data_IF_219940449232
#
_entry.id   IF_219940449232
#
_cell.length_a   1.000
_cell.length_b   1.000
_cell.length_c   1.000
_cell.angle_alpha   90.00
_cell.angle_beta   90.00
_cell.angle_gamma   90.00
#
_symmetry.space_group_name_H-M   'P 1'
#
loop_
_entity.id
_entity.type
_entity.pdbx_description
1 polymer ?
#
# COMPACT_ATOMS: atom_id res chain seq x y z
N UNK A 1 -6.51 7.79 -8.33
CA UNK A 1 -5.99 8.67 -7.79
C UNK A 1 -5.64 7.70 -6.04
N UNK A 2 -4.26 8.08 -6.07
CA UNK A 2 -3.68 7.76 -4.38
C UNK A 2 -3.42 9.22 -3.81
N UNK A 3 -3.32 9.21 -2.29
CA UNK A 3 -2.95 10.35 -1.82
C UNK A 3 -2.63 9.52 -0.69
N UNK A 4 -1.48 10.97 0.58
CA UNK A 4 -1.06 10.19 1.81
C UNK A 4 -0.24 10.09 1.97
N UNK A 5 0.33 9.24 2.68
CA UNK A 5 1.65 8.89 3.41
C UNK A 5 1.72 7.64 3.48
N UNK A 6 0.70 6.45 3.19
CA UNK A 6 0.75 5.56 2.84
C UNK A 6 -0.14 5.24 1.24
N UNK A 7 -0.14 6.05 0.38
CA UNK A 7 -0.88 6.31 -0.78
C UNK A 7 -2.74 5.75 -0.73
N UNK A 8 -2.95 6.19 0.07
CA UNK A 8 -4.43 5.70 0.33
C UNK A 8 -5.35 6.16 -1.68
N UNK A 9 -5.81 4.85 -1.98
CA UNK A 9 -6.54 4.77 -2.80
C UNK A 9 -7.85 4.96 -2.99
N UNK A 10 -8.41 5.57 -4.14
CA UNK A 10 -9.84 5.82 -4.39
C UNK A 10 -10.08 4.21 -5.31
N UNK A 11 -9.28 3.79 -5.91
CA UNK A 11 -9.58 2.89 -7.04
C UNK A 11 -10.38 2.90 -8.14
N UNK A 12 -10.78 2.36 -9.23
CA UNK A 12 -11.35 2.50 -10.08
C UNK A 12 -13.21 3.02 -9.96
N UNK A 13 -13.24 2.21 -8.76
CA UNK A 13 -14.69 2.78 -8.41
C UNK A 13 -14.82 4.07 -7.63
N UNK A 14 -13.99 4.39 -6.97
CA UNK A 14 -14.22 5.70 -6.40
C UNK A 14 -14.40 5.50 -5.42
N UNK A 15 -14.01 4.68 -4.22
CA UNK A 15 -14.37 4.51 -2.59
C UNK A 15 -13.77 3.52 -2.30
N UNK A 16 -12.18 3.64 -2.69
CA UNK A 16 -11.64 2.52 -2.04
C UNK A 16 -10.82 3.19 -0.51
N UNK A 17 -10.09 3.05 0.07
CA UNK A 17 -9.18 3.66 1.56
C UNK A 17 -9.36 5.26 1.36
N UNK A 18 -8.92 5.79 0.09
CA UNK A 18 -8.81 7.44 0.33
C UNK A 18 -10.84 8.33 0.73
N UNK A 19 -11.75 7.38 0.15
CA UNK A 19 -12.60 7.88 0.32
C UNK A 19 -13.18 7.28 1.93
N UNK A 20 -12.59 6.15 2.41
CA UNK A 20 -12.60 6.02 3.93
C UNK A 20 -11.98 6.98 4.76
N UNK A 21 -10.95 7.46 4.57
CA UNK A 21 -9.66 8.92 5.02
C UNK A 21 -11.09 10.02 4.99
N UNK A 22 -11.71 10.50 3.93
CA UNK A 22 -12.66 11.54 3.60
C UNK A 22 -13.69 11.24 4.46
N UNK A 23 -14.34 10.40 4.29
CA UNK A 23 -16.08 10.09 5.31
C UNK A 23 -15.44 10.03 6.64
N UNK A 24 -14.27 9.26 7.35
CA UNK A 24 -13.47 9.66 8.40
C UNK A 24 -13.57 10.84 8.80
N UNK A 25 -13.05 11.81 8.20
CA UNK A 25 -12.65 13.18 8.26
C UNK A 25 -14.21 14.06 8.58
N UNK A 26 -14.90 13.84 7.60
CA UNK A 26 -16.29 14.53 7.11
C UNK A 26 -17.13 14.68 8.47
N UNK A 27 -17.27 12.98 8.90
CA UNK A 27 -18.47 12.57 10.11
C UNK A 27 -17.46 13.12 11.41
N UNK A 28 -16.20 12.72 11.43
CA UNK A 28 -16.05 13.30 12.81
C UNK A 28 -15.55 15.27 13.29
N UNK A 29 -14.85 15.72 12.08
CA UNK A 29 -14.88 17.05 11.40
C UNK A 29 -14.94 17.99 11.03
N UNK A 30 -16.69 17.70 10.40
CA UNK A 30 -17.34 18.60 9.83
C UNK A 30 -17.31 19.67 9.06
N UNK A 31 -16.62 20.50 10.10
CA UNK A 31 -16.51 22.20 9.88
C UNK A 31 -14.95 22.26 8.77
N UNK A 32 -13.83 20.94 9.79
CA UNK A 32 -12.93 21.36 8.87
C UNK A 32 -12.87 20.39 7.34
N UNK A 33 -13.33 19.49 7.43
CA UNK A 33 -13.70 18.98 5.77
C UNK A 33 -14.68 19.75 5.57
N UNK A 34 -15.49 20.85 5.76
CA UNK A 34 -16.41 21.82 4.39
C UNK A 34 -15.10 22.99 4.22
N UNK A 35 -13.73 23.43 5.24
CA UNK A 35 -13.06 24.34 4.98
C UNK A 35 -12.25 23.74 3.69
N UNK A 36 -11.75 22.60 4.04
CA UNK A 36 -10.37 21.83 3.26
C UNK A 36 -11.01 21.09 2.09
N UNK A 37 -12.15 20.93 1.74
CA UNK A 37 -12.60 20.07 0.58
C UNK A 37 -13.86 20.52 0.47
N UNK A 38 -15.03 20.51 0.73
CA UNK A 38 -16.01 20.85 0.23
C UNK A 38 -16.35 22.21 -0.54
N UNK A 39 -15.78 23.30 0.30
CA UNK A 39 -14.90 24.77 -0.05
C UNK A 39 -14.62 24.75 -2.03
N UNK A 40 -13.97 23.40 -1.96
CA UNK A 40 -13.38 23.21 -3.40
C UNK A 40 -14.03 22.52 -4.15
N UNK A 41 -15.41 21.94 -3.72
CA UNK A 41 -16.02 21.14 -4.60
C UNK A 41 -15.81 19.75 -4.51
N UNK A 42 -15.12 19.56 -3.58
CA UNK A 42 -14.57 17.97 -3.08
C UNK A 42 -15.35 17.32 -2.04
N UNK A 43 -16.10 15.82 -1.85
CA UNK A 43 -16.83 15.73 -1.13
C UNK A 43 -16.93 14.32 -1.27
N UNK A 44 -17.53 13.68 -0.20
CA UNK A 44 -17.88 12.55 -0.29
C UNK A 44 -19.19 11.64 0.46
N UNK A 45 -19.70 10.48 -0.51
CA UNK A 45 -20.75 10.08 -0.19
C UNK A 45 -20.64 9.05 1.31
N UNK A 46 -22.12 9.17 1.61
CA UNK A 46 -22.35 8.12 2.82
C UNK A 46 -21.33 6.76 2.90
N UNK A 47 -21.29 6.13 2.02
CA UNK A 47 -20.78 5.15 1.25
C UNK A 47 -19.42 4.81 1.03
N UNK A 48 -18.57 6.25 1.31
CA UNK A 48 -17.16 6.48 1.06
C UNK A 48 -17.12 6.49 -0.82
N UNK A 49 -18.14 7.20 -1.72
CA UNK A 49 -17.79 7.30 -2.48
C UNK A 49 -17.11 8.62 -2.75
N UNK A 50 -16.00 8.68 -4.00
CA UNK A 50 -15.92 10.75 -3.96
C UNK A 50 -16.97 11.35 -4.78
N UNK A 51 -16.97 12.55 -4.61
CA UNK A 51 -18.13 13.22 -5.08
C UNK A 51 -17.12 14.77 -5.22
N UNK A 52 -17.23 14.96 -6.96
CA UNK A 52 -16.72 16.25 -7.51
C UNK A 52 -17.94 17.23 -7.53
N UNK A 53 -17.88 18.27 -7.12
CA UNK A 53 -18.41 19.26 -7.35
C UNK A 53 -18.17 20.47 -8.18
N UNK A 54 -18.77 20.97 -9.30
CA UNK A 54 -17.73 21.85 -10.14
C UNK A 54 -18.58 23.51 -9.37
N UNK A 55 -18.12 24.29 -9.12
CA UNK A 55 -18.83 24.95 -8.21
C UNK A 55 -18.99 26.35 -9.41
N UNK A 56 -19.04 26.82 -10.67
CA UNK A 56 -19.19 27.37 -11.51
C UNK A 56 -20.58 26.83 -12.70
N UNK A 57 -20.69 25.79 -12.47
CA UNK A 57 -21.88 24.98 -13.36
C UNK A 57 -22.70 24.49 -12.16
N UNK A 58 -22.67 24.07 -10.86
CA UNK A 58 -23.33 23.52 -9.39
C UNK A 58 -23.48 21.95 -10.67
N UNK A 59 -23.09 21.10 -11.77
CA UNK A 59 -22.83 20.11 -12.08
C UNK A 59 -21.91 19.05 -10.86
N UNK A 60 -22.61 17.44 -10.35
CA UNK A 60 -22.14 17.10 -9.22
C UNK A 60 -21.97 15.82 -10.18
N UNK A 61 -20.66 14.70 -10.14
CA UNK A 61 -20.16 13.70 -9.90
C UNK A 61 -19.88 12.72 -9.07
N UNK A 62 -19.89 11.47 -9.32
CA UNK A 62 -20.19 10.63 -7.81
C UNK A 62 -18.78 9.60 -8.73
N UNK A 63 -18.11 9.06 -7.75
CA UNK A 63 -17.85 7.28 -7.69
C UNK A 63 -16.99 7.19 -8.86
N UNK A 64 -16.98 6.84 -10.20
CA UNK A 64 -16.09 6.56 -11.17
C UNK A 64 -15.74 7.77 -12.07
N UNK A 65 -17.07 8.76 -11.99
CA UNK A 65 -16.92 9.68 -12.81
C UNK A 65 -16.33 10.94 -11.53
N UNK A 66 -16.50 11.07 -10.89
CA UNK A 66 -15.76 12.23 -9.80
C UNK A 66 -14.03 12.22 -9.83
N UNK A 67 -13.77 10.54 -9.88
CA UNK A 67 -12.27 9.77 -9.28
C UNK A 67 -11.89 10.31 -10.93
N UNK A 68 -12.75 10.56 -11.93
CA UNK A 68 -12.05 10.70 -13.16
C UNK A 68 -11.84 12.27 -13.40
N UNK A 69 -12.86 12.95 -12.78
CA UNK A 69 -12.51 14.25 -12.78
C UNK A 69 -11.68 14.77 -11.95
N UNK A 70 -11.42 14.47 -10.90
CA UNK A 70 -10.31 14.38 -9.65
C UNK A 70 -9.25 14.28 -10.59
N UNK A 71 -8.71 13.28 -10.88
CA UNK A 71 -7.74 13.04 -12.22
C UNK A 71 -7.17 14.11 -13.07
N UNK A 72 -8.51 14.51 -13.79
CA UNK A 72 -7.69 14.82 -15.09
C UNK A 72 -7.90 16.20 -14.50
N UNK A 73 -8.63 17.26 -13.74
CA UNK A 73 -8.05 18.49 -13.03
C UNK A 73 -7.76 18.87 -12.24
N UNK A 74 -6.45 19.46 -12.52
CA UNK A 74 -5.45 19.50 -11.51
C UNK A 74 -5.55 20.57 -10.52
N UNK A 75 -6.38 21.00 -10.38
CA UNK A 75 -7.35 21.96 -8.98
C UNK A 75 -7.59 20.88 -8.19
N UNK A 76 -8.27 19.63 -8.36
CA UNK A 76 -8.31 18.71 -6.91
C UNK A 76 -7.44 17.97 -6.66
N UNK A 77 -6.63 17.60 -6.98
CA UNK A 77 -5.47 17.04 -6.20
C UNK A 77 -4.38 17.98 -5.06
N UNK A 78 -4.41 19.31 -5.64
CA UNK A 78 -3.88 20.32 -5.36
C UNK A 78 -4.41 20.64 -3.90
N UNK A 79 -5.63 20.57 -3.93
CA UNK A 79 -6.84 20.50 -2.67
C UNK A 79 -6.49 19.88 -1.80
N UNK A 80 -6.16 18.01 -1.97
CA UNK A 80 -5.56 17.34 -1.28
C UNK A 80 -4.24 17.49 -0.85
N UNK A 81 -2.82 18.13 -1.59
CA UNK A 81 -1.76 18.28 -1.41
C UNK A 81 -1.82 19.76 -0.06
N UNK A 82 -2.84 20.73 0.03
CA UNK A 82 -3.00 21.62 0.68
C UNK A 82 -3.41 21.45 1.95
N UNK A 83 -4.47 20.16 2.02
CA UNK A 83 -4.92 19.55 3.35
C UNK A 83 -3.99 19.06 3.72
N UNK A 84 -3.36 18.37 3.16
CA UNK A 84 -1.68 17.47 3.91
C UNK A 84 -1.00 18.46 4.64
N UNK A 85 -1.07 19.42 4.35
CA UNK A 85 0.12 20.63 5.09
C UNK A 85 -1.14 21.20 5.97
N UNK A 86 -2.35 22.05 5.54
CA UNK A 86 -2.38 22.46 6.50
C UNK A 86 -4.24 22.11 7.78
N UNK A 87 -4.32 20.82 7.53
CA UNK A 87 -5.63 20.05 7.92
C UNK A 87 -5.18 19.08 9.07
N UNK A 88 -4.62 19.66 10.22
CA UNK A 88 -4.53 18.40 11.27
C UNK A 88 -5.43 16.86 11.36
N UNK A 89 -6.91 17.43 11.34
CA UNK A 89 -7.99 16.62 11.17
C UNK A 89 -7.84 15.75 9.67
N UNK A 90 -7.61 15.96 8.57
CA UNK A 90 -7.12 15.02 7.63
C UNK A 90 -5.69 14.39 7.72
N UNK A 91 -5.10 14.74 8.59
CA UNK A 91 -3.98 13.92 8.88
C UNK A 91 -4.77 12.87 10.32
N UNK A 92 -5.00 13.70 11.65
CA UNK A 92 -5.55 12.25 11.63
C UNK A 92 -6.43 11.06 11.29
N UNK A 93 -7.24 11.65 10.69
CA UNK A 93 -8.32 10.89 9.42
C UNK A 93 -7.33 9.53 8.61
N UNK A 94 -6.57 10.64 7.94
CA UNK A 94 -5.54 9.23 7.65
C UNK A 94 -4.75 8.13 8.23
N UNK A 95 -4.36 8.51 9.98
CA UNK A 95 -3.89 7.90 10.75
C UNK A 95 -4.70 6.82 11.44
N UNK A 96 -6.06 7.06 11.83
CA UNK A 96 -7.06 6.27 11.97
C UNK A 96 -7.60 5.33 10.88
N UNK A 97 -7.60 5.97 9.99
CA UNK A 97 -7.98 4.60 8.66
C UNK A 97 -6.82 3.52 8.01
N UNK A 98 -5.71 4.46 8.28
CA UNK A 98 -4.29 3.46 8.47
C UNK A 98 -4.37 2.44 8.92
N UNK A 99 -4.67 2.86 10.94
CA UNK A 99 -4.59 1.71 11.67
C UNK A 99 -5.76 1.01 11.66
N UNK A 100 -7.38 1.39 10.99
CA UNK A 100 -8.22 0.92 11.43
C UNK A 100 -8.15 -0.23 9.94
N UNK A 101 -7.68 0.04 8.74
CA UNK A 101 -7.91 -1.10 7.47
C UNK A 101 -6.69 -2.05 7.57
N UNK A 102 -5.08 -1.17 7.82
CA UNK A 102 -3.87 -1.67 7.52
C UNK A 102 -3.81 -2.06 8.50
N UNK A 103 -3.34 -1.88 10.04
CA UNK A 103 -2.83 -2.30 11.09
C UNK A 103 -3.15 -3.96 11.36
N UNK A 104 -2.39 -4.96 11.24
CA UNK A 104 -2.66 -6.24 11.15
C UNK A 104 -3.01 -6.53 12.83
N UNK A 105 -2.46 -6.28 13.44
CA UNK A 105 -3.05 -7.19 14.76
C UNK A 105 -3.87 -7.65 15.69
N UNK A 106 -4.97 -7.36 14.99
CA UNK A 106 -6.69 -7.53 15.57
C UNK A 106 -7.18 -8.19 14.04
N UNK A 107 -6.64 -8.71 13.31
CA UNK A 107 -6.94 -9.20 12.43
C UNK A 107 -6.74 -10.72 12.46
N UNK A 108 -7.66 -11.29 11.92
CA UNK A 108 -8.03 -12.93 12.48
C UNK A 108 -7.43 -13.90 11.14
N UNK A 109 -7.09 -14.89 11.29
CA UNK A 109 -6.49 -16.03 10.58
C UNK A 109 -7.41 -16.86 10.72
N UNK A 110 -7.88 -17.99 9.81
CA UNK A 110 -7.96 -19.22 10.10
C UNK A 110 -7.36 -20.41 9.34
N UNK A 111 -6.72 -21.40 9.71
CA UNK A 111 -5.83 -22.49 9.09
C UNK A 111 -5.62 -23.68 9.86
N UNK A 112 -5.30 -24.41 9.09
CA UNK A 112 -5.29 -25.85 9.95
C UNK A 112 -4.11 -25.94 10.64
N UNK A 113 -4.45 -26.48 12.01
CA UNK A 113 -3.19 -26.98 13.05
C UNK A 113 -3.90 -28.62 13.36
N UNK A 114 -2.64 -29.22 12.72
CA UNK A 114 -2.58 -30.56 13.38
C UNK A 114 -3.76 -30.89 12.37
N UNK A 115 -4.02 -30.76 11.61
CA UNK A 115 -5.36 -31.19 11.07
C UNK A 115 -6.94 -30.94 11.63
N UNK A 116 -6.69 -29.77 12.33
CA UNK A 116 -8.36 -29.62 13.34
C UNK A 116 -7.97 -27.74 12.57
N UNK A 117 -9.36 -27.19 11.89
CA UNK A 117 -9.43 -25.61 11.80
C UNK A 117 -9.42 -25.15 13.07
N UNK A 118 -8.31 -23.98 12.98
CA UNK A 118 -7.81 -22.85 14.18
C UNK A 118 -7.96 -21.70 13.63
N UNK A 119 -8.56 -20.68 14.45
CA UNK A 119 -8.23 -19.54 14.13
C UNK A 119 -7.65 -18.62 15.73
N UNK A 120 -6.86 -17.93 15.12
CA UNK A 120 -5.95 -17.01 15.86
C UNK A 120 -5.79 -15.50 15.62
N UNK A 121 -5.56 -14.23 16.38
CA UNK A 121 -5.61 -13.19 15.70
C UNK A 121 -3.83 -13.00 15.25
N UNK A 122 -3.41 -12.19 14.45
CA UNK A 122 -2.19 -11.82 14.59
C UNK A 122 -1.07 -11.09 15.72
N UNK A 123 -1.61 -10.74 16.45
CA UNK A 123 -1.06 -10.61 17.44
C UNK A 123 -1.07 -11.18 18.96
N UNK A 124 -1.74 -12.48 18.49
CA UNK A 124 -1.22 -13.74 19.27
C UNK A 124 0.01 -14.38 19.25
N UNK A 125 0.46 -14.05 17.57
CA UNK A 125 1.86 -14.94 17.22
C UNK A 125 2.94 -14.13 16.99
N UNK A 126 2.78 -13.18 16.22
CA UNK A 126 3.39 -12.04 16.10
C UNK A 126 3.83 -10.62 16.86
N UNK A 127 4.97 -10.95 17.43
CA UNK A 127 4.55 -9.81 18.75
C UNK A 127 5.49 -8.89 18.97
N UNK A 128 6.20 -8.66 18.08
CA UNK A 128 7.53 -7.77 17.45
C UNK A 128 6.91 -6.36 16.61
N UNK A 129 7.71 -5.71 16.36
CA UNK A 129 7.51 -4.41 15.93
C UNK A 129 7.27 -4.34 14.41
N UNK A 130 9.00 -4.90 14.42
CA UNK A 130 9.47 -5.45 13.19
C UNK A 130 8.65 -6.67 12.48
N UNK A 131 7.54 -7.55 13.24
CA UNK A 131 7.29 -8.49 12.34
C UNK A 131 5.42 -7.96 12.36
N UNK A 132 4.92 -7.18 13.11
CA UNK A 132 3.50 -6.04 12.44
C UNK A 132 4.07 -5.09 11.41
N UNK A 133 5.33 -4.60 11.45
CA UNK A 133 5.43 -3.62 10.60
C UNK A 133 5.46 -3.92 9.11
N UNK A 134 5.86 -5.50 8.72
CA UNK A 134 6.24 -6.08 7.90
C UNK A 134 4.61 -6.78 7.44
N UNK A 135 3.89 -7.15 8.00
CA UNK A 135 2.81 -7.55 7.76
C UNK A 135 2.09 -6.04 7.43
N UNK A 136 2.14 -5.34 7.96
CA UNK A 136 1.16 -4.00 7.95
C UNK A 136 2.10 -3.66 6.32
N UNK A 137 2.99 -3.50 5.52
CA UNK A 137 3.49 -2.95 4.49
C UNK A 137 2.88 -4.08 3.63
N UNK A 138 2.74 -5.79 3.88
CA UNK A 138 2.56 -6.39 3.37
C UNK A 138 0.88 -5.97 2.35
N UNK A 139 0.31 -5.44 3.82
CA UNK A 139 -1.39 -5.72 3.38
C UNK A 139 -1.81 -4.08 3.05
N UNK A 140 -1.10 -3.03 3.37
CA UNK A 140 -1.07 -2.10 2.63
C UNK A 140 -0.86 -2.16 0.74
N UNK A 141 0.36 -2.86 0.57
CA UNK A 141 0.71 -3.38 -0.95
C UNK A 141 -0.28 -3.90 -1.78
N UNK A 142 -1.07 -4.80 -0.89
CA UNK A 142 -1.32 -5.84 -1.27
C UNK A 142 -3.00 -6.51 -1.17
N UNK A 143 -3.33 -5.71 0.00
CA UNK A 143 -4.76 -5.71 0.54
C UNK A 143 -4.68 -7.42 1.54
N UNK A 144 -3.89 -8.10 1.56
CA UNK A 144 -3.84 -9.52 1.70
C UNK A 144 -2.63 -9.88 2.26
N UNK A 145 -2.40 -11.24 3.31
CA UNK A 145 -0.98 -11.68 3.81
C UNK A 145 -0.42 -12.85 2.75
N UNK A 146 -0.67 -12.81 1.61
CA UNK A 146 -0.44 -13.82 0.74
C UNK A 146 -0.53 -15.12 1.22
N UNK A 147 1.02 -15.59 1.32
CA UNK A 147 0.57 -17.25 1.68
C UNK A 147 0.93 -17.75 3.01
N UNK A 148 0.66 -16.92 4.34
CA UNK A 148 0.69 -16.78 5.59
C UNK A 148 -0.14 -18.15 6.13
N UNK A 149 -1.18 -18.51 5.87
CA UNK A 149 -1.88 -19.47 6.12
C UNK A 149 -1.18 -20.63 5.96
N UNK A 150 -0.69 -21.08 4.57
CA UNK A 150 0.43 -21.81 4.27
C UNK A 150 1.55 -22.22 5.11
N UNK A 151 2.38 -20.93 5.40
CA UNK A 151 3.13 -20.76 5.86
C UNK A 151 3.14 -21.56 7.67
N UNK A 152 1.98 -21.15 7.93
CA UNK A 152 1.36 -21.02 9.40
C UNK A 152 1.03 -22.55 9.11
N UNK A 153 0.67 -23.45 9.03
CA UNK A 153 0.28 -24.77 8.58
C UNK A 153 1.50 -25.83 8.47
N UNK A 154 2.82 -25.04 7.29
CA UNK A 154 3.87 -25.98 7.10
C UNK A 154 4.94 -25.65 8.80
N UNK A 155 4.77 -24.63 9.25
CA UNK A 155 5.93 -24.15 10.71
C UNK A 155 5.00 -25.47 11.72
N UNK A 156 3.26 -25.02 11.62
CA UNK A 156 3.00 -26.09 12.79
C UNK A 156 3.49 -27.43 12.37
N UNK A 157 3.28 -27.76 11.16
CA UNK A 157 3.60 -29.33 10.89
C UNK A 157 4.95 -29.70 11.53
N UNK A 158 6.40 -28.39 10.92
CA UNK A 158 7.51 -28.97 10.97
C UNK A 158 8.33 -28.52 12.21
N UNK A 159 7.22 -28.49 12.65
CA UNK A 159 8.10 -27.79 14.42
C UNK A 159 7.49 -28.93 15.44
N UNK A 160 6.23 -28.87 15.11
CA UNK A 160 5.60 -29.90 16.08
C UNK A 160 4.90 -29.61 17.47
N UNK A 161 4.62 -27.98 17.07
CA UNK A 161 4.40 -26.98 18.23
C UNK A 161 2.94 -27.89 18.29
N UNK A 162 2.35 -27.54 19.96
CA UNK A 162 1.25 -28.47 20.64
C UNK A 162 0.10 -27.46 20.90
N UNK A 163 0.22 -26.21 20.70
CA UNK A 163 -0.42 -24.68 20.74
C UNK A 163 0.08 -23.94 19.67
N UNK A 164 -1.27 -23.32 19.18
CA UNK A 164 -1.07 -21.78 18.21
C UNK A 164 -0.08 -20.45 19.40
N UNK A 165 -0.46 -20.93 20.87
CA UNK A 165 0.51 -19.85 21.42
C UNK A 165 1.95 -20.33 21.01
N UNK A 166 2.18 -20.92 20.89
CA UNK A 166 3.71 -21.30 20.74
C UNK A 166 4.26 -21.04 19.36
N UNK A 167 2.97 -20.43 18.51
CA UNK A 167 3.82 -19.88 16.82
C UNK A 167 4.78 -18.61 17.86
N UNK A 168 4.31 -17.95 18.38
CA UNK A 168 4.95 -16.80 18.90
C UNK A 168 6.46 -17.12 19.18
N UNK A 169 6.70 -18.32 19.48
CA UNK A 169 7.72 -18.84 19.55
C UNK A 169 8.53 -18.72 18.50
N UNK A 170 7.80 -18.81 17.23
CA UNK A 170 8.21 -19.20 15.84
C UNK A 170 8.38 -17.73 15.22
N UNK A 171 7.99 -17.17 15.47
CA UNK A 171 7.97 -15.63 14.87
C UNK A 171 8.69 -15.43 13.69
N UNK A 172 10.27 -15.75 14.25
CA UNK A 172 11.22 -15.17 13.33
C UNK A 172 11.41 -16.32 12.05
N UNK A 173 10.76 -17.45 12.04
CA UNK A 173 10.53 -18.07 11.17
C UNK A 173 9.58 -17.93 10.25
N UNK A 174 8.34 -17.48 11.00
CA UNK A 174 7.40 -16.79 9.96
C UNK A 174 7.75 -15.95 9.36
N UNK A 175 8.22 -14.68 10.08
CA UNK A 175 8.91 -13.22 8.87
C UNK A 175 9.90 -13.81 7.97
N UNK A 176 10.52 -14.99 8.34
CA UNK A 176 12.06 -15.11 6.66
C UNK A 176 11.09 -15.94 6.17
N UNK A 177 10.19 -16.39 6.03
CA UNK A 177 8.73 -17.67 5.45
C UNK A 177 8.29 -16.41 4.69
N UNK A 178 7.87 -15.59 5.18
CA UNK A 178 7.08 -14.72 4.89
C UNK A 178 7.88 -13.48 3.52
N UNK A 179 8.77 -13.81 3.13
CA UNK A 179 10.10 -13.43 2.67
C UNK A 179 8.99 -13.25 1.00
N UNK A 180 8.62 -12.10 0.81
CA UNK A 180 8.12 -11.87 -0.75
C UNK A 180 8.30 -10.52 -0.97
N UNK A 181 9.55 -10.22 -1.93
CA UNK A 181 9.48 -9.22 -2.89
C UNK A 181 9.24 -9.92 -3.77
N UNK A 182 7.81 -9.74 -4.77
CA UNK A 182 8.12 -9.99 -5.92
C UNK A 182 9.66 -9.32 -6.90
N UNK A 183 10.85 -9.85 -7.59
CA UNK A 183 11.75 -8.86 -7.88
C UNK A 183 10.91 -8.15 -8.92
N UNK A 184 10.76 -6.69 -8.74
CA UNK A 184 10.20 -6.09 -10.24
C UNK A 184 11.45 -6.02 -10.94
N UNK A 185 12.60 -6.15 -10.91
CA UNK A 185 13.41 -6.68 -12.01
C UNK A 185 13.56 -7.65 -12.88
N UNK A 186 12.95 -8.75 -12.50
CA UNK A 186 12.67 -9.84 -12.87
C UNK A 186 11.59 -9.63 -14.39
N UNK A 187 12.03 -10.54 -15.72
CA UNK A 187 11.63 -10.03 -17.17
C UNK A 187 10.07 -9.59 -17.44
N UNK A 188 9.33 -10.31 -16.40
CA UNK A 188 8.19 -10.01 -16.38
C UNK A 188 7.44 -8.59 -16.01
N UNK A 189 8.78 -7.64 -15.32
CA UNK A 189 7.67 -6.75 -15.81
C UNK A 189 8.51 -5.57 -16.66
N UNK A 190 8.15 -4.89 -17.85
CA UNK A 190 8.53 -4.19 -18.67
C UNK A 190 9.07 -2.97 -17.96
N UNK A 191 10.30 -2.94 -17.25
CA UNK A 191 11.54 -1.88 -17.00
C UNK A 191 11.79 -0.77 -18.09
N UNK A 192 11.61 0.43 -18.23
CA UNK A 192 12.34 0.99 -18.96
C UNK A 192 13.80 1.15 -18.49
N UNK A 193 14.76 0.89 -19.54
CA UNK A 193 16.06 0.65 -19.19
C UNK A 193 16.79 1.49 -19.96
N UNK A 194 17.97 2.10 -19.33
CA UNK A 194 18.65 3.45 -20.08
C UNK A 194 19.09 2.28 -22.14
N UNK A 195 18.80 2.81 -23.20
CA UNK A 195 19.21 2.49 -24.09
C UNK A 195 21.13 2.44 -23.57
N UNK A 196 21.59 1.21 -24.24
CA UNK A 196 22.73 0.33 -24.03
C UNK A 196 23.35 1.16 -25.38
N UNK A 197 24.06 2.30 -24.59
CA UNK A 197 25.16 3.02 -25.07
C UNK A 197 26.35 2.52 -25.73
N UNK A 198 26.77 1.31 -25.93
CA UNK A 198 27.36 0.67 -26.79
C UNK A 198 29.28 1.04 -26.45
N UNK A 199 29.25 1.59 -25.21
CA UNK A 199 30.42 1.86 -24.86
C UNK A 199 31.22 0.45 -24.55
N UNK A 200 31.54 -0.02 -25.71
CA UNK A 200 32.91 -1.07 -25.58
C UNK A 200 34.29 -0.41 -25.28
N UNK A 201 34.50 -1.19 -23.96
CA UNK A 201 35.56 -0.44 -23.60
C UNK A 201 37.26 -1.06 -24.38
N UNK A 202 37.14 -0.15 -24.98
CA UNK A 202 38.59 -0.09 -25.74
C UNK A 202 39.85 -0.41 -25.28
N UNK A 203 40.11 -1.47 -24.99
CA UNK A 203 41.05 -2.13 -25.12
C UNK A 203 42.34 -2.73 -26.11
N UNK A 204 42.32 -1.38 -26.50
CA UNK A 204 43.64 -0.75 -27.58
C UNK A 204 45.26 -0.71 -26.77
N UNK A 205 45.57 -1.79 -26.36
CA UNK A 205 47.12 -2.02 -26.08
C UNK A 205 47.53 -2.77 -26.82
N UNK A 206 47.96 -2.25 -28.12
CA UNK A 206 48.95 -2.95 -29.28
C UNK A 206 50.09 -2.00 -29.84
N UNK A 207 51.32 -2.34 -29.64
CA UNK A 207 52.36 -2.95 -30.00
C UNK A 207 52.78 -2.56 -31.82
N UNK A 208 53.94 -1.98 -31.18
CA UNK A 208 54.81 -0.69 -31.76
C UNK A 208 55.21 -2.02 -32.96
N UNK A 209 54.55 -2.13 -34.11
CA UNK A 209 55.12 -2.94 -35.31
C UNK A 209 56.24 -2.06 -35.98
N UNK A 210 58.01 -2.63 -35.70
CA UNK A 210 58.69 -1.82 -35.98
C UNK A 210 58.73 -2.58 -37.93
N UNK A 211 59.03 -2.04 -38.57
CA UNK A 211 59.31 -3.02 -40.29
C UNK A 211 60.43 -2.61 -40.45
N UNK A 212 61.18 -4.22 -41.17
CA UNK A 212 62.51 -4.16 -41.63
C UNK A 212 62.81 -3.24 -42.81
N UNK A 213 64.10 -3.12 -43.17
CA UNK A 213 64.68 -2.50 -43.39
C UNK A 213 64.14 -2.24 -45.25
N UNK A 214 64.93 -1.40 -46.21
CA UNK A 214 65.98 -0.98 -47.15
C UNK A 214 66.85 -0.26 -46.39
#
# INVERSE_FOLDING_TARGET
MSVGFIQFASLKGGSGSLGQVLLSMKTQFPGDFQNHFRKYGLDVTPKGELVALNLETGEVKIGPDANTEIITNRRYPSVFVRAGVLSEPFRIAQIKTAMDQYYPANDTVTFNFQGKPATARIKDFILTEAGMATFMDRKVNTGKYGDLITILENISYSYDIKSIRDLAKLEYQIIRAMKWRDDYLEPKFELSKPRDLGLTPSRGGSGRNIPPRN
#
